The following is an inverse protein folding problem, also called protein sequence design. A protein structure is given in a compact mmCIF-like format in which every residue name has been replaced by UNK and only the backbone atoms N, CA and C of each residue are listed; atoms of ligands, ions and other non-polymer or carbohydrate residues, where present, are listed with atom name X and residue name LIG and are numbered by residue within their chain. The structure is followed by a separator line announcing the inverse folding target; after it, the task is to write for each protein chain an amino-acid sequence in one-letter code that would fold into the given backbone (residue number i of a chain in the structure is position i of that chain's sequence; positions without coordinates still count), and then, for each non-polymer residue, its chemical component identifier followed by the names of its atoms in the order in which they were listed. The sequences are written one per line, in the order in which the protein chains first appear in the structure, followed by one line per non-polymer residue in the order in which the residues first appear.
data_IF_877913954452
#
_entry.id   IF_877913954452
#
_cell.length_a   1.000
_cell.length_b   1.000
_cell.length_c   1.000
_cell.angle_alpha   90.00
_cell.angle_beta   90.00
_cell.angle_gamma   90.00
#
_symmetry.space_group_name_H-M   'P 1'
#
loop_
_entity.id
_entity.type
_entity.pdbx_description
1 polymer ?
#
# COMPACT_ATOMS: atom_id res chain seq x y z
N UNK A 1 10.85 -3.85 18.17
CA UNK A 1 9.36 -3.87 18.04
C UNK A 1 9.24 -5.02 17.11
N UNK A 2 7.98 -5.98 17.81
CA UNK A 2 7.65 -7.41 17.06
C UNK A 2 6.14 -6.77 15.91
N UNK A 3 5.86 -7.91 15.12
CA UNK A 3 4.50 -7.77 14.65
C UNK A 3 3.21 -6.95 15.37
N UNK A 4 3.07 -7.43 16.75
CA UNK A 4 1.73 -7.26 17.30
C UNK A 4 1.93 -5.85 17.83
N UNK A 5 3.32 -5.06 18.55
CA UNK A 5 3.37 -3.88 18.91
C UNK A 5 3.35 -3.05 17.96
N UNK A 6 4.09 -3.07 16.63
CA UNK A 6 4.01 -2.41 15.16
C UNK A 6 2.32 -2.31 15.25
N UNK A 7 1.61 -3.19 14.94
CA UNK A 7 0.25 -2.66 14.29
C UNK A 7 -0.35 -2.40 15.67
N UNK A 8 0.07 -2.82 16.77
CA UNK A 8 -0.63 -1.83 17.87
C UNK A 8 -0.76 -0.81 18.21
N UNK A 9 0.59 0.06 17.67
CA UNK A 9 0.70 1.37 17.54
C UNK A 9 0.13 1.94 16.66
N UNK A 10 -0.13 1.26 15.57
CA UNK A 10 -0.81 1.82 14.10
C UNK A 10 -2.27 1.88 14.47
N UNK A 11 -3.07 0.62 15.29
CA UNK A 11 -4.37 0.92 15.60
C UNK A 11 -4.72 1.99 16.60
N UNK A 12 -3.27 2.02 18.07
CA UNK A 12 -3.53 3.45 18.46
C UNK A 12 -4.44 4.96 17.55
N UNK A 13 -3.29 4.58 16.49
CA UNK A 13 -2.69 6.14 15.51
C UNK A 13 -4.45 5.86 15.05
N UNK A 14 -5.04 5.57 14.41
CA UNK A 14 -6.13 5.04 13.34
C UNK A 14 -7.00 4.56 13.96
N UNK A 15 -7.39 4.89 14.67
CA UNK A 15 -8.92 4.37 16.04
C UNK A 15 -10.36 4.61 15.14
N UNK A 16 -10.12 5.14 14.13
CA UNK A 16 -11.60 4.95 13.32
C UNK A 16 -11.28 4.35 12.38
N UNK A 17 -10.58 3.34 11.97
CA UNK A 17 -9.73 2.36 11.02
C UNK A 17 -9.91 1.30 11.46
N UNK A 18 -10.29 -0.20 10.97
CA UNK A 18 -10.46 -1.30 11.63
C UNK A 18 -9.11 -2.17 10.80
N UNK A 19 -8.64 -2.78 11.41
CA UNK A 19 -7.31 -3.30 10.88
C UNK A 19 -7.60 -5.02 11.13
N UNK A 20 -7.68 -5.67 10.14
CA UNK A 20 -7.69 -7.01 9.60
C UNK A 20 -6.31 -7.70 9.39
N UNK A 21 -5.69 -8.69 10.49
CA UNK A 21 -4.70 -9.36 10.08
C UNK A 21 -4.60 -10.62 9.79
N UNK A 22 -3.83 -11.03 9.06
CA UNK A 22 -3.92 -11.97 8.46
C UNK A 22 -2.06 -12.36 8.37
N UNK A 23 -1.59 -13.62 9.48
CA UNK A 23 -0.37 -13.54 9.93
C UNK A 23 -0.10 -14.60 8.87
N UNK A 24 1.20 -15.07 8.28
CA UNK A 24 1.80 -16.56 7.15
C UNK A 24 2.87 -16.80 7.93
N UNK A 25 3.66 -17.98 7.99
CA UNK A 25 4.94 -18.00 8.03
C UNK A 25 5.77 -17.46 7.69
N UNK A 26 5.53 -16.71 6.72
CA UNK A 26 6.20 -15.74 5.94
C UNK A 26 6.27 -14.37 5.94
N UNK A 27 5.10 -14.28 6.46
CA UNK A 27 4.12 -12.74 5.70
C UNK A 27 2.98 -12.08 6.70
N UNK A 28 3.02 -11.10 7.28
CA UNK A 28 2.18 -10.35 7.99
C UNK A 28 1.39 -9.86 7.18
N UNK A 29 0.15 -9.94 6.52
CA UNK A 29 -0.69 -9.29 5.40
C UNK A 29 -1.66 -8.32 6.73
N UNK A 30 -2.07 -7.20 6.44
CA UNK A 30 -2.79 -6.38 7.38
C UNK A 30 -3.61 -5.46 6.43
N UNK A 31 -4.93 -5.95 6.40
CA UNK A 31 -6.07 -5.09 5.61
C UNK A 31 -6.49 -3.97 6.54
N UNK A 32 -6.43 -2.72 5.90
CA UNK A 32 -7.01 -1.79 6.66
C UNK A 32 -8.19 -1.24 6.09
N UNK A 33 -9.29 -1.93 6.67
CA UNK A 33 -10.65 -1.18 6.44
C UNK A 33 -10.87 0.41 6.66
N UNK A 34 -11.54 0.82 5.89
CA UNK A 34 -11.99 2.43 5.33
C UNK A 34 -13.45 2.33 5.26
N UNK A 35 -13.89 3.74 6.11
CA UNK A 35 -14.65 4.15 6.31
C UNK A 35 -16.37 3.35 5.25
N UNK A 36 -17.19 2.78 5.27
CA UNK A 36 -18.22 2.50 4.18
C UNK A 36 -18.09 3.57 3.05
N UNK A 37 -18.15 4.34 2.79
CA UNK A 37 -18.08 5.07 1.98
C UNK A 37 -16.90 5.37 1.07
N UNK A 38 -16.13 4.90 1.13
CA UNK A 38 -14.44 4.96 0.62
C UNK A 38 -14.95 3.70 -0.30
N UNK A 39 -14.34 3.73 -1.67
CA UNK A 39 -14.72 2.30 -2.25
C UNK A 39 -13.33 1.58 -2.66
N UNK A 40 -12.36 1.38 -1.52
CA UNK A 40 -11.35 0.43 -1.69
C UNK A 40 -11.03 0.01 -0.21
N UNK A 41 -10.31 -1.03 -0.02
CA UNK A 41 -9.55 -1.31 1.31
C UNK A 41 -7.98 -1.20 0.87
N UNK A 42 -7.29 -0.62 1.65
CA UNK A 42 -6.01 -0.65 2.28
C UNK A 42 -5.75 -1.94 2.79
N UNK A 43 -3.96 -2.16 2.57
CA UNK A 43 -3.49 -3.37 2.89
C UNK A 43 -1.86 -2.83 3.00
N UNK A 44 -1.37 -3.71 4.13
CA UNK A 44 0.23 -3.64 4.50
C UNK A 44 0.76 -4.64 4.60
N UNK A 45 1.56 -5.18 3.64
CA UNK A 45 2.42 -6.42 3.37
C UNK A 45 3.68 -5.58 3.82
N UNK A 46 4.00 -6.86 5.33
CA UNK A 46 5.12 -6.72 5.69
C UNK A 46 5.94 -8.25 5.69
N UNK A 47 7.00 -8.48 5.08
CA UNK A 47 7.99 -9.58 5.20
C UNK A 47 8.08 -10.27 6.67
N UNK A 48 8.11 -11.24 7.16
CA UNK A 48 8.09 -11.93 8.66
C UNK A 48 9.39 -11.39 8.85
N UNK A 49 10.32 -11.07 7.90
CA UNK A 49 12.23 -10.87 7.77
C UNK A 49 11.76 -9.02 7.76
N UNK A 50 10.83 -8.53 8.16
CA UNK A 50 11.00 -7.12 8.04
C UNK A 50 11.63 -6.57 6.69
N UNK A 51 12.06 -7.24 5.86
CA UNK A 51 12.79 -7.33 4.69
C UNK A 51 12.41 -6.04 3.12
N UNK A 52 10.86 -6.62 3.23
CA UNK A 52 9.73 -5.68 2.74
C UNK A 52 8.88 -5.06 3.14
N UNK A 53 8.43 -4.50 2.62
CA UNK A 53 6.92 -3.43 2.78
C UNK A 53 6.26 -2.85 1.81
N UNK A 54 5.44 -3.58 1.51
CA UNK A 54 4.31 -3.07 0.61
C UNK A 54 3.18 -2.06 1.03
N UNK A 55 2.72 -1.47 0.55
CA UNK A 55 1.06 -0.44 1.00
C UNK A 55 0.19 -0.63 -0.56
N UNK A 56 -0.65 -1.62 -0.35
CA UNK A 56 -1.61 -1.63 -1.71
C UNK A 56 -3.04 -0.77 -1.60
N UNK A 57 -3.65 -1.22 -2.19
CA UNK A 57 -5.20 -0.83 -2.35
C UNK A 57 -5.87 -1.78 -3.46
N UNK A 58 -7.22 -2.55 -2.76
CA UNK A 58 -8.31 -3.30 -3.40
C UNK A 58 -9.62 -2.42 -3.18
N UNK A 59 -10.27 -2.35 -4.73
CA UNK A 59 -11.81 -1.70 -4.40
C UNK A 59 -12.58 -2.60 -4.21
N UNK A 60 -13.18 -1.85 -3.53
CA UNK A 60 -14.59 -3.23 -3.02
C UNK A 60 -15.26 -4.09 -4.35
N UNK A 61 -15.06 -2.91 -5.33
CA UNK A 61 -16.22 -3.65 -6.59
C UNK A 61 -15.27 -4.17 -7.25
N UNK A 62 -13.96 -4.55 -7.35
CA UNK A 62 -13.09 -5.62 -8.00
C UNK A 62 -12.02 -6.28 -7.16
N UNK A 63 -11.92 -7.92 -7.14
CA UNK A 63 -11.54 -8.77 -6.50
C UNK A 63 -10.02 -8.66 -7.00
N UNK A 64 -9.38 -7.90 -7.92
CA UNK A 64 -8.02 -7.53 -8.39
C UNK A 64 -7.01 -6.88 -6.96
N UNK A 65 -6.47 -7.17 -6.18
CA UNK A 65 -5.37 -6.57 -5.42
C UNK A 65 -4.59 -5.44 -6.52
N UNK A 66 -4.36 -4.48 -6.34
CA UNK A 66 -3.70 -3.34 -6.99
C UNK A 66 -2.92 -2.72 -6.40
N UNK A 67 -1.78 -3.79 -6.81
CA UNK A 67 -0.14 -3.37 -5.80
C UNK A 67 0.27 -1.74 -5.81
N UNK A 68 -0.02 -1.18 -4.46
CA UNK A 68 0.65 0.65 -5.07
C UNK A 68 1.75 0.51 -4.31
N UNK A 69 2.84 -0.17 -3.81
CA UNK A 69 3.87 0.49 -3.52
C UNK A 69 4.90 -0.47 -3.07
N UNK A 70 6.09 -0.55 -3.69
CA UNK A 70 7.30 -1.17 -3.13
C UNK A 70 8.25 -0.05 -2.57
N UNK A 71 8.28 -0.23 -1.44
CA UNK A 71 8.70 0.72 -0.54
C UNK A 71 10.06 0.81 0.19
N UNK A 72 10.39 -0.62 0.65
CA UNK A 72 11.51 -0.64 1.21
C UNK A 72 11.87 -1.96 1.37
N UNK A 73 13.56 -1.98 0.89
CA UNK A 73 14.27 -3.40 0.87
C UNK A 73 15.42 -3.19 1.83
N UNK A 74 15.53 -3.74 2.76
CA UNK A 74 16.14 -3.62 3.52
C UNK A 74 17.57 -4.96 3.18
N UNK A 75 18.76 -4.70 2.55
CA UNK A 75 19.68 -5.21 2.26
C UNK A 75 20.58 -5.72 3.37
N UNK A 76 20.66 -4.63 4.27
CA UNK A 76 22.17 -4.77 5.07
C UNK A 76 21.79 -5.09 6.56
N UNK A 77 20.52 -5.84 7.09
CA UNK A 77 20.29 -6.59 8.23
C UNK A 77 19.13 -5.39 9.28
N UNK A 78 18.41 -6.16 10.04
CA UNK A 78 17.23 -5.96 10.79
C UNK A 78 17.72 -5.00 12.36
N UNK A 79 17.91 -4.29 12.58
CA UNK A 79 18.78 -3.43 13.17
C UNK A 79 17.02 -2.73 13.84
N UNK A 80 16.72 -2.24 14.96
CA UNK A 80 15.94 -1.35 15.85
C UNK A 80 15.11 -0.64 15.32
N UNK A 81 16.47 0.06 14.74
CA UNK A 81 16.17 1.31 14.27
C UNK A 81 15.39 1.43 12.31
N UNK A 82 15.67 0.31 11.38
CA UNK A 82 15.27 -0.17 10.49
C UNK A 82 13.49 -0.14 11.07
N UNK A 83 13.15 -0.77 12.21
CA UNK A 83 11.80 -1.35 12.03
C UNK A 83 10.96 0.25 12.88
N UNK A 84 11.59 1.11 13.52
CA UNK A 84 10.90 2.00 13.98
C UNK A 84 10.66 3.34 12.49
N UNK A 85 12.05 3.24 11.57
CA UNK A 85 11.76 3.92 10.14
C UNK A 85 10.46 3.63 9.74
N UNK A 86 10.39 2.00 9.55
CA UNK A 86 9.17 1.42 8.36
C UNK A 86 7.58 2.22 9.56
N UNK A 87 7.88 2.12 10.62
CA UNK A 87 6.37 2.08 11.20
C UNK A 87 6.54 3.97 10.61
N UNK A 88 6.93 4.64 11.01
CA UNK A 88 7.21 6.08 11.05
C UNK A 88 6.79 6.50 9.13
N UNK A 89 7.12 5.40 8.47
CA UNK A 89 6.92 5.60 7.02
C UNK A 89 5.58 5.00 6.48
N UNK A 90 5.02 3.84 7.42
CA UNK A 90 3.68 2.76 7.51
C UNK A 90 2.58 4.09 7.67
N UNK A 91 2.87 5.03 9.27
CA UNK A 91 1.99 6.13 9.62
C UNK A 91 1.75 7.24 8.79
N UNK A 92 2.71 7.82 8.51
CA UNK A 92 2.96 9.14 7.22
C UNK A 92 2.22 8.63 6.15
N UNK A 93 2.54 7.32 4.92
CA UNK A 93 1.64 6.92 3.72
C UNK A 93 0.02 7.36 4.29
N UNK A 94 0.03 5.97 5.33
CA UNK A 94 -1.71 6.09 5.91
C UNK A 94 -1.94 7.09 6.23
N UNK A 95 -1.76 7.79 6.81
CA UNK A 95 -2.40 9.40 6.89
C UNK A 95 -2.68 10.09 5.62
N UNK A 96 -1.71 10.08 4.82
CA UNK A 96 -1.88 10.42 3.35
C UNK A 96 -3.19 10.15 2.78
N UNK A 97 -3.20 8.69 2.76
CA UNK A 97 -4.15 7.63 2.44
C UNK A 97 -5.67 8.03 2.42
N UNK A 98 -5.75 7.85 4.22
CA UNK A 98 -6.79 8.18 4.74
C UNK A 98 -7.62 9.51 4.79
N UNK A 99 -6.46 10.50 4.45
CA UNK A 99 -7.05 11.65 4.36
C UNK A 99 -7.56 12.63 2.89
N UNK A 100 -6.57 12.06 1.94
CA UNK A 100 -6.56 12.89 1.01
C UNK A 100 -7.63 11.74 -0.54
N UNK A 101 -7.96 12.66 -1.47
CA UNK A 101 -8.35 12.10 -2.81
C UNK A 101 -7.36 11.29 -3.37
N UNK A 102 -6.76 10.17 -3.53
CA UNK A 102 -6.18 9.30 -4.05
C UNK A 102 -6.10 8.78 -5.61
N UNK A 103 -5.44 8.80 -6.61
CA UNK A 103 -5.60 8.14 -8.21
C UNK A 103 -4.38 7.56 -8.50
N UNK A 104 -4.65 6.67 -9.28
CA UNK A 104 -3.92 5.40 -9.96
C UNK A 104 -4.05 5.98 -11.38
N UNK A 105 -2.75 5.57 -12.17
CA UNK A 105 -2.38 6.16 -13.22
C UNK A 105 -1.59 4.93 -13.83
N UNK A 106 -2.28 4.42 -14.66
CA UNK A 106 -1.91 3.50 -15.45
C UNK A 106 -1.01 3.52 -17.01
N UNK A 107 -0.09 3.74 -16.60
CA UNK A 107 0.71 3.93 -18.27
C UNK A 107 1.16 2.63 -19.08
N UNK A 108 0.90 2.41 -20.31
CA UNK A 108 1.26 1.19 -20.82
C UNK A 108 2.31 1.17 -21.49
N UNK A 109 3.38 0.93 -21.55
CA UNK A 109 4.64 0.60 -22.53
C UNK A 109 4.35 -0.65 -23.56
N UNK A 110 5.29 -0.80 -24.24
CA UNK A 110 5.61 -2.15 -25.39
C UNK A 110 5.61 -3.17 -24.62
N UNK A 111 6.66 -3.31 -23.39
CA UNK A 111 6.99 -4.25 -23.03
C UNK A 111 7.02 -4.34 -21.24
N UNK A 112 6.49 -3.92 -20.72
CA UNK A 112 5.88 -3.05 -19.76
C UNK A 112 4.56 -2.22 -19.41
N UNK A 113 3.54 -2.45 -18.45
CA UNK A 113 2.65 -1.82 -17.64
C UNK A 113 3.16 -0.74 -16.57
N UNK A 114 3.09 0.34 -16.57
CA UNK A 114 3.37 1.31 -15.07
C UNK A 114 1.92 1.77 -14.22
N UNK A 115 2.12 1.79 -12.87
CA UNK A 115 1.50 2.11 -12.06
C UNK A 115 2.16 3.26 -11.80
N UNK A 116 1.22 4.00 -11.16
CA UNK A 116 1.52 5.79 -10.68
C UNK A 116 0.02 5.98 -9.68
N UNK A 117 0.71 5.77 -8.18
CA UNK A 117 0.43 6.48 -7.32
C UNK A 117 0.00 7.58 -6.69
N UNK A 118 -0.59 8.44 -6.78
CA UNK A 118 -0.81 10.07 -6.47
C UNK A 118 -2.00 10.28 -5.05
N UNK A 119 -1.44 11.48 -4.44
CA UNK A 119 -2.74 11.54 -3.79
C UNK A 119 -3.06 13.84 -4.31
N UNK A 120 -4.55 14.15 -3.84
CA UNK A 120 -5.05 15.35 -4.26
C UNK A 120 -4.23 16.06 -3.14
N UNK A 121 -3.60 17.00 -2.83
CA UNK A 121 -3.26 18.19 -1.98
C UNK A 121 -4.09 19.53 -2.50
N UNK A 122 -2.99 20.52 -3.05
CA UNK A 122 -3.29 21.45 -3.83
C UNK A 122 -3.23 20.92 -5.45
N UNK A 123 -2.19 20.19 -5.28
CA UNK A 123 -2.26 19.30 -6.61
C UNK A 123 -1.67 17.92 -6.47
N UNK A 124 -1.80 17.29 -7.40
CA UNK A 124 -1.58 15.66 -7.65
C UNK A 124 -0.21 15.73 -7.09
N UNK A 125 -0.01 15.12 -6.11
CA UNK A 125 1.09 14.41 -5.88
C UNK A 125 1.63 13.24 -5.92
N UNK A 126 2.87 12.62 -6.24
CA UNK A 126 2.95 11.33 -6.51
C UNK A 126 3.45 10.92 -5.24
N UNK A 127 3.00 9.52 -4.86
CA UNK A 127 3.11 8.57 -4.02
C UNK A 127 4.53 7.44 -4.39
N UNK A 128 3.84 7.28 -5.23
CA UNK A 128 4.58 5.85 -6.01
C UNK A 128 4.49 5.71 -7.44
N UNK A 129 5.72 5.10 -7.86
CA UNK A 129 5.67 4.26 -9.23
C UNK A 129 6.76 3.16 -9.05
N UNK A 130 5.52 2.26 -10.13
CA UNK A 130 6.10 0.81 -10.26
C UNK A 130 5.80 0.24 -11.46
N UNK A 131 6.76 -0.30 -12.12
CA UNK A 131 6.61 -1.43 -13.59
C UNK A 131 6.91 -2.39 -13.42
N UNK A 132 5.53 -2.98 -14.04
CA UNK A 132 5.68 -4.37 -14.17
C UNK A 132 5.69 -5.08 -15.59
N UNK A 133 6.48 -6.27 -15.75
CA UNK A 133 6.96 -6.30 -17.12
C UNK A 133 5.76 -7.20 -17.82
N UNK A 134 5.37 -7.24 -18.87
CA UNK A 134 4.46 -7.90 -19.58
C UNK A 134 4.85 -9.64 -19.82
N UNK A 135 5.14 -9.75 -18.50
CA UNK A 135 5.52 -11.78 -18.58
C UNK A 135 4.19 -12.48 -17.85
N UNK A 136 3.61 -12.44 -18.95
CA UNK A 136 2.13 -13.53 -18.47
C UNK A 136 1.21 -13.54 -17.19
N UNK A 137 1.64 -12.03 -16.40
CA UNK A 137 0.46 -11.86 -15.41
C UNK A 137 -0.60 -10.97 -15.71
N UNK A 138 -1.59 -11.65 -15.26
CA UNK A 138 -2.85 -10.75 -15.36
C UNK A 138 -2.49 -9.41 -14.72
N UNK A 139 -2.20 -8.14 -15.83
CA UNK A 139 -2.23 -6.98 -15.58
C UNK A 139 -3.41 -6.62 -15.74
N UNK A 140 -4.17 -6.03 -14.41
CA UNK A 140 -5.46 -5.90 -13.62
C UNK A 140 -5.38 -4.58 -15.18
N UNK A 141 -6.21 -3.75 -15.79
CA UNK A 141 -7.04 -2.67 -17.03
C UNK A 141 -7.43 -2.43 -15.95
N UNK A 142 -7.22 -1.00 -15.75
CA UNK A 142 -7.70 0.03 -15.56
C UNK A 142 -8.48 1.01 -17.00
N UNK A 143 -9.74 1.33 -16.80
CA UNK A 143 -10.60 1.88 -17.60
C UNK A 143 -10.68 3.32 -17.31
N UNK A 144 -10.31 3.69 -18.70
CA UNK A 144 -9.99 5.17 -19.43
C UNK A 144 -7.81 5.44 -18.78
N UNK A 145 -7.39 4.13 -18.14
CA UNK A 145 -6.07 4.46 -18.14
C UNK A 145 -5.50 5.51 -16.34
N UNK A 146 -6.79 5.86 -16.31
CA UNK A 146 -6.50 6.82 -14.62
C UNK A 146 -7.89 6.52 -13.86
N UNK A 147 -7.44 6.18 -12.31
CA UNK A 147 -8.77 6.18 -11.59
C UNK A 147 -8.71 7.08 -10.69
N UNK A 148 -9.37 7.86 -10.38
CA UNK A 148 -9.74 8.82 -9.14
C UNK A 148 -10.53 8.23 -8.01
N UNK A 149 -9.74 8.22 -6.96
CA UNK A 149 -10.46 7.69 -5.48
C UNK A 149 -10.90 8.83 -4.16
N UNK A 150 -12.22 8.95 -4.12
CA UNK A 150 -12.64 10.17 -3.55
C UNK A 150 -12.43 9.40 -2.55
#
# INVERSE_FOLDING_TARGET
MDSAEFIGKLKQRFNSVTFVQKETEYELDVLVLTAEKKPYDFYIWIDNDWAFMDIGATLKSEPNRYFWYQSWENLNGLDSDWINELFDDSNELLKLLLKHPTRIIQCKGIFSSSFECQFLDTDWKRISKNSVLHTNFNIPKINGRTKIYE
#
